data_IF_693900624483
#
_entry.id   IF_693900624483
#
_cell.length_a   1.000
_cell.length_b   1.000
_cell.length_c   1.000
_cell.angle_alpha   90.00
_cell.angle_beta   90.00
_cell.angle_gamma   90.00
#
_symmetry.space_group_name_H-M   'P 1'
#
loop_
_entity.id
_entity.type
_entity.pdbx_description
1 polymer ?
#
# COMPACT_ATOMS: atom_id res chain seq x y z
N UNK A 1 -9.57 -6.60 -9.55
CA UNK A 1 -10.01 -7.36 -8.80
C UNK A 1 -10.49 -9.40 -8.97
N UNK A 2 -11.33 -9.19 -9.87
CA UNK A 2 -12.13 -10.24 -10.20
C UNK A 2 -11.15 -11.45 -11.39
N UNK A 3 -10.41 -10.14 -12.34
CA UNK A 3 -9.26 -10.88 -12.92
C UNK A 3 -8.25 -12.14 -12.22
N UNK A 4 -7.79 -11.53 -11.13
CA UNK A 4 -7.31 -12.08 -10.39
C UNK A 4 -7.70 -13.65 -9.44
N UNK A 5 -8.80 -13.07 -9.07
CA UNK A 5 -9.55 -14.31 -8.85
C UNK A 5 -9.56 -15.71 -9.54
N UNK A 6 -10.28 -15.05 -11.05
CA UNK A 6 -10.70 -16.18 -12.12
C UNK A 6 -9.12 -16.35 -12.76
N UNK A 7 -7.81 -16.23 -12.40
CA UNK A 7 -7.03 -16.35 -12.64
C UNK A 7 -6.45 -17.94 -11.47
N UNK A 8 -7.01 -17.97 -10.00
CA UNK A 8 -6.72 -18.36 -9.22
C UNK A 8 -7.54 -19.88 -9.36
N UNK A 9 -8.96 -19.48 -9.73
CA UNK A 9 -10.02 -20.58 -9.80
C UNK A 9 -9.21 -21.58 -10.88
N UNK A 10 -8.43 -21.06 -12.49
CA UNK A 10 -8.11 -21.89 -13.30
C UNK A 10 -6.94 -22.55 -12.79
N UNK A 11 -6.08 -22.21 -12.01
CA UNK A 11 -5.55 -23.22 -11.19
C UNK A 11 -6.23 -23.60 -9.94
N UNK A 12 -6.92 -24.48 -9.74
CA UNK A 12 -8.12 -25.19 -9.08
C UNK A 12 -8.06 -24.48 -7.26
N UNK A 13 -7.44 -23.41 -7.55
CA UNK A 13 -7.73 -23.21 -5.83
C UNK A 13 -9.64 -23.04 -5.55
N UNK A 14 -9.81 -23.30 -4.02
CA UNK A 14 -10.89 -22.54 -3.94
C UNK A 14 -10.60 -20.94 -3.47
N UNK A 15 -11.94 -20.17 -4.28
CA UNK A 15 -11.70 -18.80 -4.30
C UNK A 15 -13.24 -17.93 -3.66
N UNK A 16 -13.30 -17.45 -2.95
CA UNK A 16 -14.26 -16.36 -2.35
C UNK A 16 -14.28 -15.02 -2.86
N UNK A 17 -15.50 -15.04 -3.17
CA UNK A 17 -15.82 -13.07 -3.20
C UNK A 17 -16.27 -12.57 -2.43
N UNK A 18 -16.35 -11.30 -1.93
CA UNK A 18 -17.31 -10.76 -0.83
C UNK A 18 -17.25 -9.23 -1.10
N UNK A 19 -18.86 -8.65 -0.88
CA UNK A 19 -19.08 -7.82 -1.02
C UNK A 19 -19.95 -6.91 0.07
N UNK A 20 -20.01 -5.60 -0.36
CA UNK A 20 -20.69 -4.52 1.06
C UNK A 20 -22.12 -4.92 1.01
N UNK A 21 -22.79 -5.64 1.90
CA UNK A 21 -24.31 -5.67 1.93
C UNK A 21 -24.93 -4.51 1.30
N UNK A 22 -24.76 -3.40 2.26
CA UNK A 22 -25.48 -1.72 1.66
C UNK A 22 -25.54 -1.81 0.11
N UNK A 23 -24.13 -2.25 -0.57
CA UNK A 23 -24.35 -1.83 -2.10
C UNK A 23 -24.85 -2.46 -2.69
N UNK A 24 -25.82 -2.38 -3.16
CA UNK A 24 -27.55 -2.89 -4.04
C UNK A 24 -27.15 -2.10 -5.41
N UNK A 25 -26.26 -2.13 -5.78
CA UNK A 25 -25.96 -1.27 -7.34
C UNK A 25 -26.90 -2.42 -8.13
N UNK A 26 -25.97 -3.42 -8.60
CA UNK A 26 -26.04 -4.64 -9.32
C UNK A 26 -26.98 -5.48 -8.82
N UNK A 27 -26.64 -6.50 -7.97
CA UNK A 27 -27.68 -7.61 -7.50
C UNK A 27 -26.96 -7.54 -6.06
N UNK A 28 -28.17 -8.42 -5.59
CA UNK A 28 -27.76 -8.67 -3.78
C UNK A 28 -27.00 -9.85 -3.59
N UNK A 29 -26.85 -10.77 -4.51
CA UNK A 29 -25.61 -11.84 -4.45
C UNK A 29 -24.61 -11.81 -5.07
N UNK A 30 -24.05 -10.99 -5.85
CA UNK A 30 -23.22 -10.97 -6.99
C UNK A 30 -22.38 -9.89 -7.01
N UNK A 31 -21.19 -9.84 -7.58
CA UNK A 31 -19.92 -8.35 -7.51
C UNK A 31 -20.59 -8.61 -9.46
N UNK A 32 -20.55 -7.21 -9.71
CA UNK A 32 -20.17 -6.74 -11.51
C UNK A 32 -19.23 -6.56 -11.61
N UNK A 33 -18.63 -6.47 -12.72
CA UNK A 33 -17.65 -5.73 -13.60
C UNK A 33 -18.22 -4.61 -14.08
N UNK A 34 -17.86 -3.74 -14.41
CA UNK A 34 -18.39 -2.60 -15.46
C UNK A 34 -18.74 -3.07 -16.62
N UNK A 35 -18.16 -4.56 -17.30
CA UNK A 35 -18.28 -5.35 -18.53
C UNK A 35 -19.04 -6.37 -17.97
N UNK A 36 -20.09 -6.15 -16.89
CA UNK A 36 -21.23 -7.01 -16.75
C UNK A 36 -21.26 -8.53 -16.41
N UNK A 37 -20.15 -9.09 -16.24
CA UNK A 37 -19.82 -10.43 -15.72
C UNK A 37 -19.97 -10.37 -14.31
N UNK A 38 -21.31 -11.07 -14.04
CA UNK A 38 -21.25 -11.26 -12.16
C UNK A 38 -20.52 -12.72 -12.39
N UNK A 39 -20.03 -12.40 -10.82
CA UNK A 39 -19.59 -13.60 -9.95
C UNK A 39 -20.10 -13.65 -8.63
N UNK A 40 -20.68 -15.02 -8.18
CA UNK A 40 -21.78 -15.53 -7.03
C UNK A 40 -20.37 -13.97 -5.75
N UNK A 41 -21.25 -13.67 -4.77
CA UNK A 41 -20.26 -13.63 -3.71
C UNK A 41 -21.44 -13.40 -2.38
N UNK A 42 -20.64 -13.57 -1.40
CA UNK A 42 -20.92 -13.27 0.02
C UNK A 42 -21.38 -11.71 0.99
N UNK A 43 -22.45 -11.34 0.85
CA UNK A 43 -22.72 -9.67 0.55
C UNK A 43 -23.21 -9.97 2.90
N UNK A 44 -21.93 -9.21 3.05
CA UNK A 44 -22.28 -9.21 4.59
C UNK A 44 -21.70 -7.83 4.97
N UNK A 45 -21.95 -7.13 6.41
CA UNK A 45 -21.32 -5.57 6.51
C UNK A 45 -19.97 -5.60 7.19
N UNK A 46 -19.63 -6.80 7.80
CA UNK A 46 -18.26 -6.96 8.40
C UNK A 46 -18.27 -8.36 8.02
N UNK A 47 -16.60 -8.14 7.56
CA UNK A 47 -15.59 -9.38 7.33
C UNK A 47 -16.23 -10.59 8.41
N UNK A 48 -15.98 -10.50 9.36
CA UNK A 48 -16.35 -10.87 10.92
C UNK A 48 -17.32 -12.19 10.70
N UNK A 49 -17.81 -11.37 10.39
CA UNK A 49 -20.02 -12.30 10.34
C UNK A 49 -19.93 -13.50 9.26
N UNK A 50 -18.72 -13.59 8.57
CA UNK A 50 -18.40 -14.93 7.62
C UNK A 50 -17.15 -15.82 7.65
N UNK A 51 -16.28 -14.92 8.83
CA UNK A 51 -15.42 -15.50 9.01
C UNK A 51 -15.12 -17.07 8.63
N UNK A 52 -16.19 -18.34 9.37
CA UNK A 52 -15.54 -19.32 9.37
C UNK A 52 -15.97 -19.95 7.67
N UNK A 53 -16.82 -19.31 6.97
CA UNK A 53 -16.27 -19.33 5.50
C UNK A 53 -15.25 -18.62 4.73
N UNK A 54 -14.93 -17.83 5.26
CA UNK A 54 -13.33 -17.21 4.48
C UNK A 54 -12.26 -18.23 4.70
N UNK A 55 -12.52 -19.35 6.31
CA UNK A 55 -11.09 -20.04 6.48
C UNK A 55 -11.52 -21.47 5.30
N UNK A 56 -12.52 -21.83 4.84
CA UNK A 56 -12.48 -22.92 3.57
C UNK A 56 -12.02 -22.16 2.56
N UNK A 57 -11.85 -21.06 2.11
CA UNK A 57 -11.03 -20.40 1.10
C UNK A 57 -9.78 -20.42 1.30
N UNK A 58 -9.18 -20.82 -0.72
CA UNK A 58 -7.41 -19.97 -0.25
C UNK A 58 -7.06 -18.98 -0.35
N UNK A 59 -8.61 -18.31 -1.41
CA UNK A 59 -7.89 -16.80 -1.89
C UNK A 59 -9.41 -16.29 -1.77
N UNK A 60 -9.31 -15.30 -1.09
CA UNK A 60 -10.41 -14.23 -0.57
C UNK A 60 -10.08 -12.90 -1.45
N UNK A 61 -11.31 -12.44 -2.47
CA UNK A 61 -11.24 -11.28 -2.89
C UNK A 61 -12.74 -10.52 -2.43
N UNK A 62 -12.22 -9.18 -1.84
CA UNK A 62 -13.03 -8.32 -1.02
C UNK A 62 -13.38 -7.17 -1.94
N UNK A 63 -14.47 -7.08 -2.79
CA UNK A 63 -15.21 -5.21 -2.79
C UNK A 63 -15.12 -4.38 -2.06
N UNK A 64 -15.31 -3.28 -2.66
CA UNK A 64 -15.49 -2.43 -1.87
C UNK A 64 -14.35 -2.26 -0.57
N UNK A 65 -13.67 -2.45 0.06
CA UNK A 65 -13.02 -2.72 1.15
C UNK A 65 -13.14 -1.57 1.99
N UNK A 66 -13.43 -0.21 1.18
CA UNK A 66 -13.49 1.02 1.88
C UNK A 66 -14.89 1.24 3.26
N UNK A 67 -15.85 0.36 2.80
CA UNK A 67 -16.73 0.46 3.51
C UNK A 67 -17.02 -1.04 4.83
N UNK A 68 -16.09 -1.16 4.71
CA UNK A 68 -15.83 -2.61 6.00
C UNK A 68 -15.07 -1.88 7.04
N UNK A 69 -15.81 -1.88 8.41
CA UNK A 69 -15.06 -1.19 9.50
C UNK A 69 -14.26 -2.09 10.16
N UNK A 70 -14.10 -3.23 9.39
CA UNK A 70 -13.50 -4.43 10.32
C UNK A 70 -12.38 -5.05 9.12
N UNK A 71 -12.55 -4.30 8.40
CA UNK A 71 -11.59 -4.62 7.04
C UNK A 71 -9.82 -5.07 7.38
N UNK A 72 -9.08 -4.14 7.76
CA UNK A 72 -7.64 -3.40 8.06
C UNK A 72 -7.27 -4.90 9.19
N UNK A 73 -8.58 -5.15 10.25
CA UNK A 73 -8.02 -5.87 11.29
C UNK A 73 -8.13 -8.03 10.16
N UNK A 74 -9.43 -7.84 9.76
CA UNK A 74 -9.21 -9.56 9.38
C UNK A 74 -8.88 -9.48 7.99
N UNK A 75 -8.55 -8.71 7.07
CA UNK A 75 -7.66 -8.85 6.08
C UNK A 75 -6.05 -9.37 6.85
N UNK A 76 -5.44 -8.95 7.76
CA UNK A 76 -4.17 -9.14 8.06
C UNK A 76 -4.37 -10.41 8.58
N UNK A 77 -5.32 -11.05 9.77
CA UNK A 77 -5.62 -12.32 10.03
C UNK A 77 -5.72 -13.31 8.76
N UNK A 78 -6.40 -12.83 8.24
CA UNK A 78 -6.43 -13.73 7.04
C UNK A 78 -5.23 -13.88 6.38
N UNK A 79 -4.48 -13.38 5.84
CA UNK A 79 -3.11 -13.15 5.35
C UNK A 79 -2.05 -13.85 6.24
N UNK A 80 -1.88 -14.03 7.62
CA UNK A 80 -1.49 -14.18 8.80
C UNK A 80 -1.28 -15.93 8.47
N UNK A 81 -2.45 -16.31 8.24
CA UNK A 81 -3.06 -17.85 8.28
C UNK A 81 -2.37 -17.89 6.56
N UNK A 82 -1.84 -17.10 5.93
CA UNK A 82 -1.34 -18.06 4.59
C UNK A 82 -2.39 -17.67 3.69
N UNK A 83 -3.84 -17.43 3.72
CA UNK A 83 -4.62 -17.39 2.42
C UNK A 83 -4.22 -15.60 1.75
N UNK A 84 -4.51 -15.80 0.75
CA UNK A 84 -4.41 -14.83 -0.80
C UNK A 84 -5.84 -13.89 -0.79
N UNK A 85 -5.12 -12.82 0.46
CA UNK A 85 -6.49 -11.76 0.22
C UNK A 85 -5.70 -10.37 -0.88
N UNK A 86 -7.26 -10.26 -2.19
CA UNK A 86 -6.82 -9.49 -2.74
C UNK A 86 -8.51 -8.52 -2.08
N UNK A 87 -7.93 -7.08 -2.28
CA UNK A 87 -8.60 -6.40 -1.78
C UNK A 87 -8.83 -5.01 -2.55
N UNK A 88 -10.38 -4.59 -3.10
CA UNK A 88 -10.40 -3.65 -4.24
C UNK A 88 -11.04 -2.42 -3.45
N UNK A 89 -10.37 -1.29 -3.20
CA UNK A 89 -11.14 -0.32 -2.43
C UNK A 89 -10.80 0.91 -2.66
N UNK A 90 -11.39 2.08 -2.42
CA UNK A 90 -10.99 3.58 -2.79
C UNK A 90 -10.48 4.04 -2.24
N UNK A 91 -8.85 4.37 -2.47
CA UNK A 91 -8.11 5.29 -1.57
C UNK A 91 -8.28 6.86 -1.08
N UNK A 92 -9.33 7.04 -1.47
CA UNK A 92 -10.09 8.50 -0.64
C UNK A 92 -11.54 8.85 -1.13
N UNK A 93 -12.14 9.15 -0.69
CA UNK A 93 -13.76 9.65 -0.33
C UNK A 93 -13.50 11.11 -1.75
N UNK A 94 -14.53 11.43 -2.22
CA UNK A 94 -14.78 12.44 -2.94
C UNK A 94 -14.38 13.95 -2.69
N UNK A 95 -13.63 14.25 -1.32
CA UNK A 95 -13.38 15.40 -1.35
C UNK A 95 -11.33 14.73 -1.22
N UNK A 96 -10.94 13.64 -1.33
CA UNK A 96 -9.49 13.26 -1.95
C UNK A 96 -9.37 12.83 0.03
N UNK A 97 -9.77 12.64 0.95
CA UNK A 97 -9.10 12.15 2.11
C UNK A 97 -9.90 10.85 2.30
N UNK A 98 -9.04 10.16 3.00
CA UNK A 98 -9.01 9.16 3.69
C UNK A 98 -10.82 8.49 4.40
N UNK A 99 -11.16 7.45 3.83
CA UNK A 99 -12.25 6.81 4.93
C UNK A 99 -12.05 6.60 6.29
N UNK A 100 -13.18 6.85 7.51
CA UNK A 100 -12.92 6.75 8.17
C UNK A 100 -12.75 4.78 9.20
N UNK A 101 -12.81 4.13 8.11
CA UNK A 101 -12.79 2.84 8.04
C UNK A 101 -11.30 2.84 8.13
N UNK A 102 -10.29 3.49 7.75
CA UNK A 102 -8.40 3.36 7.60
C UNK A 102 -8.31 2.36 6.67
N UNK A 103 -8.81 1.94 5.95
CA UNK A 103 -8.97 0.90 4.83
C UNK A 103 -7.21 1.41 4.49
N UNK A 104 -6.95 2.30 4.06
CA UNK A 104 -5.64 2.70 3.40
C UNK A 104 -4.59 2.34 4.62
N UNK A 105 -4.56 2.01 5.63
CA UNK A 105 -3.89 1.76 6.81
C UNK A 105 -3.11 0.24 6.25
N UNK A 106 -4.28 -0.49 5.25
CA UNK A 106 -3.97 -1.42 4.39
C UNK A 106 -2.74 -1.47 3.69
N UNK A 107 -2.38 -0.32 3.30
CA UNK A 107 -0.90 -0.05 2.69
C UNK A 107 0.34 -0.76 2.89
N UNK A 108 0.29 -0.26 4.35
CA UNK A 108 1.64 -0.69 5.09
C UNK A 108 1.57 -2.27 5.45
N UNK A 109 0.51 -2.59 5.29
CA UNK A 109 -0.17 -4.10 5.82
C UNK A 109 0.40 -5.58 4.45
N UNK A 110 0.26 -4.68 3.45
CA UNK A 110 -0.22 -5.28 2.15
C UNK A 110 1.37 -5.52 1.61
N UNK A 111 1.76 -6.68 0.62
CA UNK A 111 2.76 -7.36 -0.08
C UNK A 111 2.56 -6.31 -1.00
N UNK A 112 1.65 -6.10 -1.95
CA UNK A 112 1.65 -5.56 -3.20
C UNK A 112 0.30 -4.24 -3.04
N UNK A 113 0.26 -3.16 -3.98
CA UNK A 113 -0.64 -2.11 -3.70
C UNK A 113 -0.70 -1.71 -5.01
N UNK A 114 -1.74 -1.17 -6.03
CA UNK A 114 -1.54 -1.52 -7.19
C UNK A 114 -3.37 -0.09 -7.27
N UNK A 115 -2.74 1.48 -7.36
CA UNK A 115 -3.34 2.36 -8.19
C UNK A 115 -4.11 2.12 -9.10
N UNK A 116 -5.18 2.28 -9.29
CA UNK A 116 -5.70 1.97 -10.97
C UNK A 116 -6.34 3.75 -11.22
N UNK A 117 -6.07 3.87 -12.31
CA UNK A 117 -6.69 5.07 -12.91
C UNK A 117 -8.22 4.98 -13.95
N UNK A 118 -8.71 5.67 -14.20
CA UNK A 118 -9.94 5.53 -15.09
C UNK A 118 -9.70 6.98 -15.94
N UNK A 119 -10.78 6.65 -17.38
CA UNK A 119 -10.65 7.71 -18.21
C UNK A 119 -11.39 9.01 -17.09
N UNK A 120 -11.12 9.85 -17.84
CA UNK A 120 -11.65 11.84 -17.40
C UNK A 120 -12.75 11.54 -18.04
N UNK A 121 -14.16 11.56 -17.44
CA UNK A 121 -15.26 11.60 -18.25
C UNK A 121 -15.23 12.74 -18.80
N UNK A 122 -14.35 14.27 -18.30
CA UNK A 122 -14.56 15.84 -19.02
C UNK A 122 -13.78 15.56 -20.11
N UNK A 123 -12.81 15.56 -20.20
CA UNK A 123 -11.43 15.73 -20.80
C UNK A 123 -10.56 14.50 -21.72
N UNK A 124 -10.76 13.45 -21.28
CA UNK A 124 -10.67 12.11 -21.68
C UNK A 124 -9.34 11.68 -21.26
N UNK A 125 -8.32 12.47 -20.52
CA UNK A 125 -6.90 12.09 -20.13
C UNK A 125 -7.18 11.06 -18.56
N UNK A 126 -5.93 10.39 -17.94
CA UNK A 126 -5.83 9.43 -17.03
C UNK A 126 -6.57 10.46 -16.01
N UNK A 127 -7.72 9.48 -15.25
CA UNK A 127 -8.31 10.51 -14.02
C UNK A 127 -8.02 8.93 -13.01
N UNK A 128 -7.12 9.83 -11.93
CA UNK A 128 -6.92 9.39 -10.55
C UNK A 128 -8.21 9.30 -9.58
N UNK A 129 -9.03 10.72 -9.80
CA UNK A 129 -9.67 11.30 -8.62
C UNK A 129 -11.50 11.05 -8.88
N UNK A 130 -12.03 10.83 -7.78
CA UNK A 130 -13.40 10.71 -7.81
C UNK A 130 -14.07 11.84 -7.49
N UNK A 131 -14.61 12.46 -8.38
CA UNK A 131 -15.23 14.11 -8.15
C UNK A 131 -17.24 13.58 -7.96
N UNK A 132 -17.50 14.18 -7.02
CA UNK A 132 -19.07 13.85 -6.85
C UNK A 132 -19.93 15.61 -7.10
N UNK A 133 -21.04 14.85 -8.11
CA UNK A 133 -21.56 15.68 -8.60
C UNK A 133 -22.81 16.72 -7.84
N UNK A 134 -23.34 15.80 -6.69
CA UNK A 134 -24.30 16.09 -5.98
C UNK A 134 -24.21 16.65 -4.42
N UNK A 135 -24.89 17.80 -4.29
CA UNK A 135 -24.58 18.54 -3.39
C UNK A 135 -24.76 17.86 -2.12
N UNK A 136 -24.89 16.65 -1.60
CA UNK A 136 -25.06 15.57 -0.14
C UNK A 136 -23.34 15.54 0.47
N UNK A 137 -23.18 16.12 1.22
CA UNK A 137 -22.26 15.94 2.19
C UNK A 137 -21.90 14.43 2.59
N UNK A 138 -22.37 14.09 3.09
CA UNK A 138 -22.72 12.35 3.43
C UNK A 138 -21.27 11.80 2.54
N UNK A 139 -20.30 11.31 3.72
CA UNK A 139 -19.29 10.88 3.16
C UNK A 139 -19.42 9.58 2.63
N UNK A 140 -19.89 8.45 2.93
CA UNK A 140 -20.87 7.58 2.17
C UNK A 140 -22.10 7.60 1.22
N UNK A 141 -22.17 7.45 0.12
CA UNK A 141 -23.49 7.67 -1.02
C UNK A 141 -23.40 6.68 -1.35
N UNK A 142 -24.13 5.74 -1.74
CA UNK A 142 -24.25 4.47 -2.57
C UNK A 142 -24.35 5.04 -3.98
N UNK A 143 -24.05 4.92 -4.98
CA UNK A 143 -23.83 5.70 -6.39
C UNK A 143 -23.00 4.66 -7.77
N UNK A 144 -23.28 4.97 -8.72
CA UNK A 144 -22.40 5.13 -9.65
C UNK A 144 -22.58 6.21 -10.49
N UNK A 145 -22.67 5.72 -12.10
CA UNK A 145 -22.07 7.31 -13.09
C UNK A 145 -22.84 8.34 -12.91
N UNK A 146 -23.84 8.39 -12.36
CA UNK A 146 -24.75 8.91 -12.34
C UNK A 146 -24.60 10.12 -10.85
N UNK A 147 -24.10 9.80 -9.81
CA UNK A 147 -23.75 10.86 -8.86
C UNK A 147 -21.60 11.45 -8.55
N UNK A 148 -21.54 10.00 -9.39
CA UNK A 148 -19.82 10.18 -9.53
C UNK A 148 -18.95 10.27 -10.32
N UNK A 149 -17.76 10.99 -10.98
CA UNK A 149 -17.25 10.87 -12.21
C UNK A 149 -15.69 10.92 -11.80
N UNK A 150 -15.43 10.21 -12.78
CA UNK A 150 -13.74 10.28 -12.49
C UNK A 150 -13.16 11.35 -12.69
N UNK A 151 -11.99 12.11 -12.72
CA UNK A 151 -11.41 13.57 -12.99
C UNK A 151 -10.14 13.25 -12.74
N UNK A 152 -9.01 13.77 -14.03
CA UNK A 152 -7.71 14.04 -13.75
C UNK A 152 -7.64 15.19 -12.72
N UNK A 153 -6.67 15.70 -12.32
CA UNK A 153 -6.12 17.66 -11.33
C UNK A 153 -6.82 18.04 -12.02
N UNK A 154 -6.86 18.43 -13.33
CA UNK A 154 -7.01 19.90 -14.37
C UNK A 154 -8.54 20.03 -13.51
N UNK A 155 -9.40 18.61 -14.18
CA UNK A 155 -11.01 18.65 -14.41
C UNK A 155 -11.28 18.67 -13.01
N UNK A 156 -10.62 17.92 -11.70
CA UNK A 156 -11.19 17.98 -10.90
C UNK A 156 -11.31 19.30 -9.69
N UNK A 157 -10.14 20.16 -9.82
CA UNK A 157 -9.89 21.64 -9.36
C UNK A 157 -10.31 22.61 -10.30
N UNK A 158 -10.79 22.61 -11.30
CA UNK A 158 -11.51 23.09 -12.04
C UNK A 158 -13.56 23.36 -11.55
N UNK A 159 -13.76 22.05 -11.80
CA UNK A 159 -15.13 21.59 -11.00
C UNK A 159 -14.87 21.82 -9.52
N UNK A 160 -14.05 21.92 -9.02
CA UNK A 160 -14.53 22.21 -7.27
C UNK A 160 -14.26 23.94 -7.28
N UNK A 161 -14.09 24.43 -8.17
CA UNK A 161 -14.43 26.15 -8.41
C UNK A 161 -15.52 26.38 -9.28
N UNK A 162 -15.84 25.98 -10.00
CA UNK A 162 -16.69 26.35 -11.25
C UNK A 162 -17.48 25.31 -11.97
N UNK A 163 -18.66 25.22 -11.91
CA UNK A 163 -19.17 23.95 -12.11
C UNK A 163 -19.82 24.25 -13.61
N UNK A 164 -19.24 25.25 -14.41
CA UNK A 164 -19.78 25.36 -15.60
C UNK A 164 -18.51 25.57 -16.33
N UNK A 165 -17.59 25.22 -16.01
CA UNK A 165 -16.02 24.76 -17.07
C UNK A 165 -16.24 23.91 -18.49
N UNK A 166 -15.43 24.44 -19.42
CA UNK A 166 -15.34 23.30 -20.88
C UNK A 166 -14.22 22.70 -20.41
N UNK A 167 -14.01 22.14 -21.86
CA UNK A 167 -13.04 21.64 -21.83
C UNK A 167 -11.76 22.31 -22.68
N UNK A 168 -12.06 23.23 -23.16
CA UNK A 168 -11.13 24.49 -23.14
C UNK A 168 -10.06 25.10 -21.71
N UNK A 169 -11.03 24.87 -20.68
CA UNK A 169 -10.39 25.15 -19.62
C UNK A 169 -9.56 24.68 -18.85
N UNK A 170 -7.81 25.38 -18.93
CA UNK A 170 -6.75 24.80 -18.15
C UNK A 170 -6.69 25.60 -17.30
N UNK A 171 -6.22 25.19 -15.61
CA UNK A 171 -4.92 25.29 -15.02
C UNK A 171 -3.94 24.90 -15.00
N UNK A 172 -2.69 26.00 -14.65
CA UNK A 172 -1.66 25.07 -14.30
C UNK A 172 -1.31 24.32 -13.27
N UNK A 173 -1.66 22.95 -13.83
CA UNK A 173 -1.36 21.89 -12.21
C UNK A 173 -0.19 21.00 -12.74
N UNK A 174 0.17 20.32 -11.62
CA UNK A 174 0.85 19.23 -11.92
C UNK A 174 0.84 18.29 -11.52
N UNK A 175 1.53 17.37 -10.59
CA UNK A 175 0.54 16.04 -10.29
C UNK A 175 1.86 15.46 -9.18
N UNK A 176 1.63 14.60 -8.21
CA UNK A 176 2.05 14.04 -7.58
C UNK A 176 2.09 12.48 -7.88
N UNK A 177 3.63 11.99 -7.47
CA UNK A 177 3.75 10.50 -7.55
C UNK A 177 4.71 10.00 -6.03
N UNK A 178 3.42 9.19 -5.88
CA UNK A 178 4.53 8.40 -4.23
C UNK A 178 5.46 7.01 -4.72
N UNK A 179 6.23 7.15 -4.18
CA UNK A 179 7.38 6.10 -3.61
C UNK A 179 7.27 5.73 -2.63
N UNK A 180 6.72 4.18 -1.75
CA UNK A 180 6.20 3.48 -0.88
C UNK A 180 7.11 2.10 -1.20
N UNK A 181 7.18 1.62 0.22
CA UNK A 181 7.90 0.17 0.36
C UNK A 181 8.57 0.68 1.75
N UNK A 182 9.41 -0.67 2.10
CA UNK A 182 9.90 -0.40 3.10
C UNK A 182 11.39 -0.39 3.20
N UNK A 183 12.38 -0.17 3.97
CA UNK A 183 13.57 -0.12 4.02
C UNK A 183 14.34 -0.83 2.87
N UNK A 184 15.39 -0.27 2.14
CA UNK A 184 16.27 -1.33 1.42
C UNK A 184 15.78 -1.52 0.11
N UNK A 185 14.43 -1.11 0.17
CA UNK A 185 13.69 -1.31 -1.46
C UNK A 185 14.14 -0.64 -2.61
N UNK A 186 14.90 0.29 -2.23
CA UNK A 186 15.46 1.17 -3.19
C UNK A 186 15.11 2.27 -3.64
N UNK A 187 14.19 3.61 -2.77
CA UNK A 187 13.09 4.57 -3.51
C UNK A 187 13.98 5.48 -3.51
N UNK A 188 15.10 5.83 -2.73
CA UNK A 188 15.60 6.93 -3.04
C UNK A 188 16.31 6.67 -5.00
N UNK A 189 16.90 5.70 -5.14
CA UNK A 189 17.50 5.03 -6.53
C UNK A 189 16.12 5.50 -6.44
N UNK A 190 14.83 4.94 -7.07
CA UNK A 190 13.86 5.00 -7.81
C UNK A 190 13.30 6.61 -7.74
N UNK A 191 13.74 7.69 -6.79
CA UNK A 191 13.64 9.13 -7.14
C UNK A 191 14.47 9.40 -7.90
N UNK A 192 15.68 9.24 -7.59
CA UNK A 192 16.71 9.98 -8.71
C UNK A 192 16.65 9.80 -9.89
N UNK A 193 16.22 8.08 -9.99
CA UNK A 193 16.02 7.42 -11.64
C UNK A 193 14.97 8.10 -12.04
N UNK A 194 13.93 8.79 -11.58
CA UNK A 194 12.82 9.63 -12.17
C UNK A 194 13.49 11.21 -12.40
N UNK A 195 14.19 12.01 -11.33
CA UNK A 195 14.96 12.90 -11.50
C UNK A 195 15.61 13.15 -12.69
N UNK A 196 16.49 11.80 -13.04
CA UNK A 196 17.13 11.85 -14.02
C UNK A 196 17.08 11.93 -15.55
N UNK A 197 15.61 11.64 -15.54
CA UNK A 197 14.27 11.57 -16.61
C UNK A 197 13.91 13.32 -17.00
N UNK A 198 13.70 13.72 -15.84
CA UNK A 198 13.02 15.12 -16.16
C UNK A 198 14.56 15.74 -16.29
N UNK A 199 15.85 15.87 -15.92
CA UNK A 199 16.95 16.42 -16.00
C UNK A 199 17.16 16.51 -17.67
N UNK A 200 17.09 15.15 -17.87
CA UNK A 200 17.68 14.75 -19.48
C UNK A 200 16.28 15.51 -20.15
N UNK A 201 15.46 15.73 -20.10
CA UNK A 201 14.09 16.40 -20.59
C UNK A 201 14.47 18.19 -20.66
N UNK A 202 15.78 18.47 -20.06
CA UNK A 202 15.65 19.47 -20.17
C UNK A 202 15.09 20.62 -18.70
N UNK A 203 14.46 19.72 -17.89
CA UNK A 203 13.86 20.48 -16.69
C UNK A 203 14.59 20.61 -15.22
N UNK A 204 13.93 22.15 -14.69
CA UNK A 204 14.93 22.12 -13.69
C UNK A 204 13.80 21.74 -12.70
N UNK A 205 15.19 21.01 -11.62
CA UNK A 205 14.83 19.49 -10.52
C UNK A 205 15.48 19.72 -9.61
N UNK A 206 14.40 19.96 -8.30
CA UNK A 206 15.19 20.12 -6.62
C UNK A 206 14.48 19.11 -5.97
N UNK A 207 15.52 18.40 -5.10
CA UNK A 207 16.07 17.55 -4.18
C UNK A 207 15.44 17.98 -2.71
N UNK A 208 14.66 17.61 -2.15
CA UNK A 208 14.19 17.93 -0.45
C UNK A 208 14.57 16.81 0.18
N UNK A 209 15.38 17.49 1.10
CA UNK A 209 15.59 16.03 2.29
C UNK A 209 15.43 16.66 3.97
N UNK A 210 14.57 15.95 4.37
CA UNK A 210 14.35 15.95 5.78
C UNK A 210 15.64 16.16 6.71
N UNK A 211 15.92 17.41 7.44
CA UNK A 211 16.84 17.55 8.05
C UNK A 211 16.71 17.11 9.66
N UNK A 212 17.15 15.80 9.72
CA UNK A 212 17.52 14.85 10.98
C UNK A 212 18.13 15.16 11.82
N UNK A 213 19.38 16.55 11.82
CA UNK A 213 19.89 17.14 12.68
C UNK A 213 21.67 16.48 12.46
N UNK A 214 21.58 15.17 11.71
CA UNK A 214 22.55 14.56 11.33
C UNK A 214 23.45 14.99 11.03
N UNK A 215 25.06 15.05 11.02
CA UNK A 215 26.13 15.88 10.25
C UNK A 215 26.68 14.88 9.08
N UNK A 216 25.88 13.88 8.78
CA UNK A 216 26.13 12.72 7.86
C UNK A 216 25.26 13.63 6.23
N UNK A 217 26.46 13.64 5.27
CA UNK A 217 26.18 14.50 4.14
C UNK A 217 25.14 15.60 3.87
N UNK A 218 25.53 16.77 5.05
CA UNK A 218 24.74 17.88 4.63
C UNK A 218 24.43 18.39 3.11
N UNK A 219 23.49 18.88 2.90
CA UNK A 219 22.96 19.18 1.79
C UNK A 219 22.83 18.21 0.36
N UNK A 220 23.10 16.49 0.35
CA UNK A 220 23.23 15.57 -0.17
C UNK A 220 22.56 14.39 0.27
N UNK A 221 21.89 13.77 -1.59
CA UNK A 221 21.26 12.52 -1.37
C UNK A 221 22.36 11.50 -2.46
N UNK A 222 22.42 10.95 -1.16
CA UNK A 222 23.76 9.38 -1.67
C UNK A 222 22.71 8.22 -2.26
N UNK A 223 22.72 7.37 -3.07
CA UNK A 223 22.54 6.41 -3.73
C UNK A 223 23.22 4.97 -3.06
N UNK A 224 22.81 4.12 -2.84
CA UNK A 224 23.28 2.58 -2.69
C UNK A 224 24.84 2.65 -3.48
N UNK A 225 24.28 3.07 -4.73
CA UNK A 225 25.49 3.12 -5.93
C UNK A 225 26.68 4.35 -5.63
N UNK A 226 26.89 4.97 -4.36
CA UNK A 226 27.76 6.26 -4.42
C UNK A 226 27.46 7.89 -5.29
N UNK A 227 26.59 7.62 -6.15
CA UNK A 227 26.09 8.82 -6.92
C UNK A 227 25.27 9.54 -5.77
N UNK A 228 26.37 11.09 -5.71
CA UNK A 228 25.94 11.49 -4.88
C UNK A 228 24.77 13.07 -5.71
N UNK A 229 23.78 13.32 -5.46
CA UNK A 229 22.64 14.15 -5.69
C UNK A 229 22.47 15.58 -4.76
N UNK A 230 22.91 17.28 -5.04
CA UNK A 230 22.42 18.55 -4.04
C UNK A 230 21.13 18.52 -3.97
N UNK A 231 20.58 18.31 -2.74
CA UNK A 231 20.17 18.61 -2.02
C UNK A 231 19.43 19.24 -0.96
N UNK A 232 18.25 20.61 -1.08
CA UNK A 232 17.70 21.21 0.13
C UNK A 232 17.39 20.36 1.14
N UNK A 233 17.75 20.97 1.96
CA UNK A 233 17.85 20.39 3.41
C UNK A 233 16.88 20.76 4.37
N UNK A 234 15.61 20.41 5.31
CA UNK A 234 14.96 20.92 5.64
C UNK A 234 14.13 20.39 7.09
N UNK A 235 13.56 21.52 8.17
CA UNK A 235 12.43 20.09 8.51
C UNK A 235 10.91 20.35 8.36
N UNK A 236 11.15 21.20 7.42
CA UNK A 236 9.32 21.59 6.77
C UNK A 236 9.97 22.18 5.36
N UNK A 237 8.35 21.43 4.38
CA UNK A 237 8.91 21.88 3.44
C UNK A 237 8.17 23.60 2.84
N UNK A 238 7.32 23.76 3.61
CA UNK A 238 6.83 25.30 4.03
C UNK A 238 7.66 26.45 3.65
N UNK A 239 8.84 25.89 4.42
CA UNK A 239 10.09 27.14 4.72
C UNK A 239 10.92 27.12 3.65
N UNK A 240 10.86 26.58 2.72
CA UNK A 240 11.60 26.16 1.54
C UNK A 240 10.69 26.93 -0.02
N UNK A 241 9.64 27.02 0.05
CA UNK A 241 8.41 27.45 -0.74
C UNK A 241 9.51 28.36 -1.97
N UNK A 242 9.62 29.15 -1.50
CA UNK A 242 10.83 30.56 -2.22
C UNK A 242 11.78 29.67 -3.11
N UNK A 243 12.51 28.77 -3.10
CA UNK A 243 13.73 28.44 -3.17
C UNK A 243 12.97 26.97 -4.43
N UNK A 244 11.56 26.03 -4.21
CA UNK A 244 10.66 26.15 -5.16
C UNK A 244 10.10 26.84 -6.06
N UNK A 245 10.04 27.70 -6.33
CA UNK A 245 8.65 28.40 -7.44
C UNK A 245 9.58 27.85 -8.98
N UNK A 246 10.51 28.40 -8.85
CA UNK A 246 11.22 27.87 -10.24
C UNK A 246 11.84 26.80 -10.79
N UNK A 247 11.67 25.98 -9.99
CA UNK A 247 11.47 24.54 -10.57
C UNK A 247 10.54 23.81 -11.47
N UNK A 248 10.49 23.11 -11.83
CA UNK A 248 9.57 22.46 -12.83
C UNK A 248 9.30 21.19 -11.93
N UNK A 249 10.21 20.29 -11.24
CA UNK A 249 10.03 19.05 -10.02
C UNK A 249 10.41 19.13 -8.98
N UNK A 250 10.05 18.38 -8.02
CA UNK A 250 10.04 18.57 -6.77
C UNK A 250 10.61 17.65 -6.44
N UNK A 251 11.47 16.36 -5.75
CA UNK A 251 11.29 15.33 -5.34
C UNK A 251 11.54 15.67 -4.15
N UNK A 252 10.74 14.91 -3.06
CA UNK A 252 10.78 15.32 -1.16
C UNK A 252 11.38 13.35 -1.15
N UNK A 253 12.49 13.24 -0.53
CA UNK A 253 13.04 12.17 -0.01
C UNK A 253 12.64 12.41 1.58
N UNK A 254 11.51 11.74 1.67
CA UNK A 254 11.29 11.54 3.36
C UNK A 254 12.08 10.52 4.19
N UNK A 255 13.39 10.38 3.09
CA UNK A 255 13.83 8.98 3.65
C UNK A 255 14.78 9.04 5.31
N UNK A 256 14.21 8.22 5.94
CA UNK A 256 14.28 8.12 7.34
C UNK A 256 15.82 7.73 7.99
N UNK A 257 16.81 7.96 6.84
CA UNK A 257 18.39 7.79 7.30
C UNK A 257 18.84 8.64 8.15
N UNK A 258 18.26 8.81 9.04
CA UNK A 258 19.15 9.40 10.58
C UNK A 258 20.06 8.18 11.11
N UNK A 259 21.05 8.24 11.90
CA UNK A 259 21.57 7.19 12.13
C UNK A 259 20.71 6.93 13.66
N UNK A 260 20.08 5.93 14.16
CA UNK A 260 20.51 4.98 15.06
C UNK A 260 19.73 5.71 16.18
N UNK A 261 19.00 5.26 16.67
CA UNK A 261 18.29 6.36 18.03
C UNK A 261 17.50 7.01 17.84
N UNK A 262 15.83 7.22 18.26
CA UNK A 262 14.68 7.92 18.42
C UNK A 262 14.39 9.08 17.54
N UNK A 263 12.76 8.75 17.17
CA UNK A 263 11.73 8.70 16.00
C UNK A 263 12.17 9.15 14.83
N UNK A 264 11.19 8.34 13.89
CA UNK A 264 10.98 8.25 12.30
C UNK A 264 10.89 9.95 12.09
N UNK A 265 11.75 10.46 12.08
CA UNK A 265 11.67 12.25 11.75
C UNK A 265 11.34 12.16 10.19
N UNK A 266 10.36 13.01 10.72
CA UNK A 266 9.12 13.05 9.01
C UNK A 266 8.68 14.63 8.76
N UNK A 267 8.63 15.09 7.45
CA UNK A 267 7.58 16.12 7.29
C UNK A 267 6.68 16.18 8.01
N UNK A 268 6.41 17.35 8.85
CA UNK A 268 4.48 17.22 9.35
C UNK A 268 4.34 17.89 8.23
N UNK A 269 4.34 18.44 7.42
CA UNK A 269 3.43 19.36 6.24
C UNK A 269 3.48 18.69 4.86
N UNK A 270 4.06 17.27 5.10
CA UNK A 270 4.48 16.56 3.77
C UNK A 270 2.92 17.23 2.41
N UNK A 271 1.97 16.51 3.02
CA UNK A 271 0.87 16.24 2.21
C UNK A 271 0.25 17.43 1.90
N UNK A 272 0.46 18.83 2.61
CA UNK A 272 -0.40 19.99 2.48
C UNK A 272 0.78 20.43 1.56
N UNK A 273 1.89 20.23 1.76
CA UNK A 273 3.04 20.95 0.88
C UNK A 273 2.92 20.57 -0.73
N UNK A 274 3.09 18.91 -0.49
CA UNK A 274 3.17 18.68 -2.16
C UNK A 274 1.77 18.20 -2.70
N UNK A 275 0.60 18.93 -2.27
CA UNK A 275 -1.03 19.31 -2.73
C UNK A 275 -1.09 20.45 -3.40
N UNK A 276 0.18 21.54 -2.04
CA UNK A 276 0.42 22.97 -2.91
C UNK A 276 0.97 22.84 -3.89
N UNK A 277 2.25 22.18 -3.93
CA UNK A 277 3.13 22.27 -5.11
C UNK A 277 2.26 21.69 -6.49
N UNK A 278 2.06 20.55 -6.35
CA UNK A 278 1.06 19.93 -7.56
C UNK A 278 0.16 21.02 -8.15
N UNK A 279 -1.15 21.50 -7.06
CA UNK A 279 -1.59 22.58 -7.47
C UNK A 279 -0.85 24.27 -8.60
N UNK A 280 0.28 23.76 -7.96
CA UNK A 280 0.85 24.98 -8.70
C UNK A 280 1.67 24.71 -9.64
N UNK A 281 0.96 23.64 -10.45
CA UNK A 281 2.02 23.48 -12.06
C UNK A 281 3.20 22.49 -11.71
N UNK A 282 3.58 22.18 -10.55
CA UNK A 282 4.55 21.16 -10.55
C UNK A 282 4.64 19.66 -10.17
N UNK A 283 5.61 19.11 -10.78
CA UNK A 283 5.49 17.57 -11.06
C UNK A 283 6.36 17.11 -9.47
N UNK A 284 5.54 16.63 -8.53
CA UNK A 284 5.84 16.67 -7.28
C UNK A 284 6.46 14.94 -6.69
N UNK A 285 7.57 14.52 -6.73
CA UNK A 285 7.81 13.15 -6.27
C UNK A 285 8.29 12.37 -5.10
N UNK A 286 7.34 12.15 -4.52
CA UNK A 286 7.67 11.69 -3.18
C UNK A 286 8.27 10.17 -2.78
N UNK A 287 9.06 10.07 -2.20
CA UNK A 287 9.82 8.94 -1.78
C UNK A 287 9.60 8.41 0.28
N UNK A 288 8.68 7.39 0.29
CA UNK A 288 8.68 7.28 1.69
C UNK A 288 8.36 5.73 2.40
N UNK A 289 8.82 5.78 3.29
CA UNK A 289 8.02 4.56 4.31
C UNK A 289 6.74 4.06 4.19
N UNK A 290 5.61 3.27 3.79
CA UNK A 290 4.94 3.26 4.33
C UNK A 290 4.16 3.08 5.31
N UNK A 291 5.22 1.89 6.27
CA UNK A 291 4.65 1.41 7.70
C UNK A 291 6.21 1.59 8.14
N UNK A 292 6.09 1.61 9.64
CA UNK A 292 6.82 1.59 10.48
C UNK A 292 7.05 -0.37 11.08
N UNK A 293 8.33 -0.53 12.04
CA UNK A 293 8.48 -1.64 12.31
C UNK A 293 7.42 -2.76 12.59
N UNK A 294 6.02 -2.13 13.23
CA UNK A 294 5.21 -3.13 13.99
C UNK A 294 4.19 -3.02 12.20
N UNK A 295 4.32 -2.42 11.16
CA UNK A 295 3.37 -2.62 9.93
C UNK A 295 2.25 -1.43 10.26
N UNK A 296 1.96 -0.98 11.22
CA UNK A 296 1.25 0.36 11.27
C UNK A 296 1.96 1.49 10.32
N UNK A 297 1.30 2.49 9.70
CA UNK A 297 1.22 3.37 9.23
C UNK A 297 2.14 4.42 9.89
N UNK A 298 3.07 5.34 9.52
CA UNK A 298 3.56 6.55 9.94
C UNK A 298 2.68 7.63 10.16
N UNK A 299 2.92 8.68 11.50
CA UNK A 299 1.81 9.43 12.46
C UNK A 299 2.25 10.83 11.34
N UNK A 300 3.07 10.70 10.51
CA UNK A 300 3.37 12.23 9.72
C UNK A 300 2.39 12.15 8.70
N UNK A 301 1.18 11.25 8.48
CA UNK A 301 0.07 10.80 7.43
C UNK A 301 0.47 10.92 6.25
N UNK A 302 1.69 10.37 5.74
CA UNK A 302 2.09 9.83 4.24
C UNK A 302 1.34 9.38 3.51
N UNK A 303 0.73 8.26 4.27
CA UNK A 303 -0.54 7.71 3.19
C UNK A 303 -1.87 8.07 2.94
N UNK A 304 -2.17 9.69 3.79
CA UNK A 304 -2.74 10.61 3.16
C UNK A 304 -2.57 11.33 2.34
N UNK A 305 -1.23 10.84 1.75
CA UNK A 305 -0.77 11.68 -0.45
C UNK A 305 -1.29 10.59 -0.93
N UNK A 306 -1.90 9.32 -0.75
CA UNK A 306 -2.27 8.22 -2.11
C UNK A 306 -3.85 8.66 -2.65
N UNK A 307 -4.57 9.36 -1.31
CA UNK A 307 -5.81 9.83 -2.42
C UNK A 307 -5.61 11.38 -3.36
N UNK A 308 -4.35 11.87 -3.13
CA UNK A 308 -4.16 13.37 -3.62
C UNK A 308 -2.97 12.40 -4.43
N UNK A 309 -2.43 11.77 -5.27
CA UNK A 309 -1.17 10.92 -5.77
C UNK A 309 -2.35 10.71 -7.38
N UNK A 310 -1.53 10.83 -8.50
CA UNK A 310 -2.17 10.77 -9.82
C UNK A 310 -1.30 9.18 -9.77
N UNK A 311 0.00 8.94 -9.36
CA UNK A 311 0.73 7.90 -9.01
C UNK A 311 1.38 6.90 -7.91
N UNK A 312 0.71 5.94 -7.58
CA UNK A 312 1.43 5.59 -6.18
C UNK A 312 2.16 4.00 -6.59
N UNK A 313 2.98 4.03 -6.20
CA UNK A 313 3.95 2.45 -6.72
C UNK A 313 4.40 2.23 -5.20
N UNK A 314 4.48 0.89 -5.03
CA UNK A 314 5.27 0.29 -3.65
C UNK A 314 6.20 -0.54 -4.25
N UNK A 315 7.12 0.01 -3.78
CA UNK A 315 8.49 -1.48 -4.34
C UNK A 315 8.74 -2.29 -3.26
N UNK A 316 9.53 -3.33 -3.50
CA UNK A 316 9.99 -4.21 -2.60
C UNK A 316 11.13 -4.29 -2.69
N UNK A 317 11.81 -5.10 -1.25
CA UNK A 317 13.22 -5.54 -1.45
C UNK A 317 13.10 -6.89 -1.70
N UNK A 318 14.56 -7.27 -1.30
CA UNK A 318 14.54 -8.56 -1.38
C UNK A 318 14.47 -9.24 0.44
N UNK A 319 14.13 -10.17 0.73
CA UNK A 319 14.24 -10.57 2.32
C UNK A 319 15.25 -11.34 2.88
N UNK A 320 15.78 -10.45 3.92
CA UNK A 320 17.33 -10.97 4.47
C UNK A 320 16.70 -11.84 5.26
N UNK A 321 16.01 -12.76 5.08
CA UNK A 321 15.71 -14.24 5.51
C UNK A 321 15.26 -15.58 4.62
N UNK A 322 15.03 -15.37 3.27
CA UNK A 322 14.36 -16.25 2.61
C UNK A 322 14.69 -15.79 1.03
N UNK A 323 15.68 -14.67 0.62
CA UNK A 323 15.48 -14.25 -0.74
C UNK A 323 14.37 -13.73 -1.15
N UNK A 324 13.22 -14.18 -0.80
CA UNK A 324 12.12 -13.83 -1.41
C UNK A 324 11.48 -11.87 -1.24
N UNK A 325 10.65 -11.22 -2.06
CA UNK A 325 10.36 -10.49 -1.79
C UNK A 325 9.83 -10.08 -0.60
N UNK A 326 10.76 -8.58 -0.14
CA UNK A 326 9.93 -8.50 1.52
C UNK A 326 9.38 -6.99 0.86
N UNK A 327 8.09 -7.25 1.74
CA UNK A 327 7.15 -5.53 1.85
C UNK A 327 7.21 -5.03 2.96
N UNK A 328 8.01 -5.51 3.93
CA UNK A 328 8.26 -5.22 5.68
C UNK A 328 8.93 -4.61 5.79
N UNK A 329 9.74 -3.52 6.69
CA UNK A 329 11.06 -3.21 7.52
C UNK A 329 10.71 -4.27 9.39
N UNK A 330 12.01 -4.27 9.63
CA UNK A 330 11.56 -5.11 10.73
C UNK A 330 12.97 -4.57 11.76
N UNK A 331 12.67 -4.34 13.11
CA UNK A 331 13.99 -4.05 13.59
C UNK A 331 14.34 -4.90 14.60
N UNK A 332 15.47 -5.34 14.40
CA UNK A 332 16.00 -6.56 15.08
C UNK A 332 16.71 -6.58 16.30
N UNK A 333 15.86 -7.10 17.35
CA UNK A 333 15.82 -7.32 18.85
C UNK A 333 16.98 -8.05 19.34
N UNK A 334 17.78 -7.45 20.46
CA UNK A 334 18.72 -7.79 21.38
C UNK A 334 19.39 -9.00 21.75
N UNK A 335 18.72 -9.92 21.30
CA UNK A 335 18.69 -11.19 22.13
C UNK A 335 20.11 -12.25 20.99
N UNK A 336 20.10 -11.82 19.75
CA UNK A 336 20.92 -12.53 19.06
C UNK A 336 22.50 -11.32 18.76
N UNK A 337 23.13 -11.03 19.46
CA UNK A 337 24.32 -10.37 19.03
C UNK A 337 25.22 -10.78 19.93
N UNK A 338 26.27 -11.70 19.19
CA UNK A 338 27.16 -12.16 19.19
C UNK A 338 28.13 -10.96 18.84
N UNK A 339 29.03 -10.71 19.85
CA UNK A 339 30.00 -9.92 19.69
C UNK A 339 31.07 -10.43 18.43
N UNK A 340 31.11 -9.40 17.45
CA UNK A 340 32.16 -8.77 16.89
C UNK A 340 32.15 -9.05 15.33
N UNK A 341 32.67 -7.23 14.45
CA UNK A 341 32.46 -7.08 13.39
C UNK A 341 31.17 -5.87 12.95
N UNK A 342 31.75 -4.53 13.44
CA UNK A 342 30.79 -3.10 12.35
C UNK A 342 29.85 -3.26 12.16
N UNK A 343 28.73 -2.09 12.91
CA UNK A 343 27.62 -1.28 12.42
C UNK A 343 26.78 -2.00 12.33
N UNK A 344 26.26 -2.83 13.58
CA UNK A 344 25.02 -3.19 12.98
C UNK A 344 23.29 -2.76 12.98
N UNK A 345 23.16 -2.92 11.27
CA UNK A 345 21.99 -2.63 11.15
C UNK A 345 20.95 -2.93 11.84
N UNK A 346 20.34 -1.77 12.58
CA UNK A 346 19.08 -1.86 13.89
C UNK A 346 17.82 -2.30 12.90
N UNK A 347 17.74 -2.34 11.21
CA UNK A 347 16.77 -2.72 10.72
C UNK A 347 17.37 -3.50 9.37
N UNK A 348 16.32 -4.59 9.08
CA UNK A 348 16.05 -5.00 7.88
C UNK A 348 14.90 -5.39 7.37
N UNK A 349 14.75 -5.83 5.68
CA UNK A 349 13.60 -6.03 4.95
C UNK A 349 13.57 -7.37 5.02
N UNK A 350 12.28 -8.01 5.36
CA UNK A 350 11.49 -9.03 5.77
C UNK A 350 10.02 -9.20 5.08
N UNK A 351 10.08 -10.49 4.23
CA UNK A 351 9.02 -10.95 3.99
C UNK A 351 7.96 -11.01 5.12
N UNK A 352 6.33 -11.62 4.94
CA UNK A 352 5.66 -11.12 5.92
C UNK A 352 5.97 -12.76 6.93
N UNK A 353 5.83 -13.56 6.18
CA UNK A 353 6.62 -15.04 7.06
C UNK A 353 7.77 -14.87 7.37
N UNK A 354 9.09 -14.41 7.33
CA UNK A 354 9.95 -14.22 8.60
C UNK A 354 9.93 -13.16 9.46
N UNK A 355 8.73 -11.83 8.76
CA UNK A 355 8.51 -11.17 9.86
C UNK A 355 7.40 -11.29 10.84
N UNK A 356 6.58 -12.61 11.20
CA UNK A 356 5.97 -13.60 12.28
C UNK A 356 6.75 -14.43 12.43
N UNK A 357 7.53 -15.13 12.18
CA UNK A 357 8.21 -16.22 12.68
C UNK A 357 9.39 -15.22 14.09
N UNK A 358 9.45 -13.75 13.42
CA UNK A 358 10.21 -13.56 14.56
C UNK A 358 10.17 -13.13 15.55
N UNK A 359 8.79 -12.36 15.25
CA UNK A 359 7.94 -11.86 16.65
C UNK A 359 6.81 -12.76 17.68
N UNK A 360 7.62 -14.08 17.29
CA UNK A 360 6.96 -15.47 18.18
C UNK A 360 5.41 -15.22 18.18
N UNK A 361 4.70 -14.73 17.28
CA UNK A 361 3.45 -15.23 17.24
C UNK A 361 3.14 -16.63 17.46
N UNK A 362 3.32 -17.35 18.24
CA UNK A 362 3.07 -18.60 17.87
C UNK A 362 1.68 -19.15 16.72
N UNK A 363 2.24 -20.09 15.33
CA UNK A 363 1.31 -20.17 14.66
C UNK A 363 0.00 -20.72 15.13
N UNK A 364 -0.03 -21.53 16.62
CA UNK A 364 -0.78 -21.73 17.83
C UNK A 364 -1.59 -20.81 18.04
N UNK A 365 -1.35 -19.69 18.24
CA UNK A 365 -2.33 -18.62 18.45
C UNK A 365 -3.16 -18.07 17.81
N UNK A 366 -2.95 -18.12 16.44
CA UNK A 366 -3.40 -17.98 15.83
C UNK A 366 -4.93 -19.15 14.97
N UNK A 367 -4.50 -20.65 15.51
CA UNK A 367 -5.53 -21.57 15.60
C UNK A 367 -6.65 -21.40 16.76
N UNK A 368 -5.59 -21.39 17.98
CA UNK A 368 -6.53 -21.49 18.97
C UNK A 368 -6.98 -20.50 19.66
N UNK A 369 -7.45 -19.20 18.84
CA UNK A 369 -8.71 -18.07 19.25
C UNK A 369 -9.79 -18.70 18.25
N UNK A 370 -9.95 -19.61 17.92
CA UNK A 370 -10.89 -20.46 16.93
C UNK A 370 -11.88 -21.59 17.46
N UNK A 371 -11.61 -21.72 19.32
CA UNK A 371 -12.21 -22.72 19.74
C UNK A 371 -12.69 -22.01 21.20
N UNK A 372 -13.78 -21.53 21.30
CA UNK A 372 -14.52 -21.59 22.29
C UNK A 372 -15.74 -21.75 22.69
N UNK A 373 -15.81 -22.75 22.13
CA UNK A 373 -17.26 -23.44 21.83
C UNK A 373 -17.56 -25.12 22.33
N UNK A 374 -17.49 -25.11 23.82
CA UNK A 374 -18.14 -26.01 24.26
C UNK A 374 -17.66 -27.35 24.50
N UNK A 375 -17.19 -27.76 25.83
CA UNK A 375 -16.40 -29.10 26.12
C UNK A 375 -17.04 -30.13 25.18
N UNK A 376 -16.02 -31.46 24.78
CA UNK A 376 -16.10 -32.76 25.51
C UNK A 376 -14.83 -33.32 25.05
N UNK A 377 -14.06 -34.51 26.43
CA UNK A 377 -13.55 -35.57 26.13
C UNK A 377 -13.22 -36.48 25.00
N UNK A 378 -12.06 -36.17 24.48
CA UNK A 378 -11.79 -38.08 23.91
C UNK A 378 -10.67 -37.44 23.39
N UNK A 379 -9.65 -38.65 24.87
CA UNK A 379 -8.12 -38.79 25.22
C UNK A 379 -8.04 -39.58 23.17
N UNK A 380 -7.16 -38.91 22.59
CA UNK A 380 -6.35 -39.61 21.50
C UNK A 380 -4.96 -40.15 21.76
N UNK A 381 -5.04 -41.36 22.09
CA UNK A 381 -3.47 -42.07 22.13
C UNK A 381 -2.81 -41.87 20.74
N UNK A 382 -1.23 -41.57 20.77
CA UNK A 382 -0.60 -41.80 20.45
C UNK A 382 -0.40 -42.77 19.39
N UNK A 383 -0.60 -42.91 18.40
CA UNK A 383 -0.42 -44.14 17.28
C UNK A 383 0.79 -43.55 16.56
N UNK A 384 2.12 -43.82 16.82
CA UNK A 384 3.52 -44.24 16.64
C UNK A 384 3.02 -44.57 15.00
N UNK A 385 3.42 -44.12 13.89
CA UNK A 385 3.49 -44.59 12.31
C UNK A 385 5.25 -44.06 12.13
N UNK A 386 5.65 -44.83 12.27
CA UNK A 386 7.41 -45.31 11.63
C UNK A 386 7.57 -45.08 10.24
N UNK A 387 8.20 -45.03 10.04
CA UNK A 387 10.06 -44.97 9.44
C UNK A 387 9.07 -45.93 7.89
N UNK A 388 8.03 -45.76 6.79
CA UNK A 388 7.47 -46.20 6.09
C UNK A 388 7.60 -45.73 4.45
N UNK A 389 7.60 -43.88 4.47
CA UNK A 389 7.32 -43.49 3.27
C UNK A 389 9.07 -43.21 3.18
N UNK A 390 10.35 -42.58 3.88
CA UNK A 390 11.73 -42.27 2.63
C UNK A 390 12.30 -43.15 2.33
N UNK A 391 12.09 -44.60 1.97
CA UNK A 391 12.07 -45.33 1.04
C UNK A 391 11.96 -45.69 -0.49
N UNK A 392 10.41 -45.05 -0.57
CA UNK A 392 9.93 -44.94 -1.97
C UNK A 392 10.61 -44.39 -3.24
N UNK A 393 10.99 -42.85 -2.29
CA UNK A 393 11.45 -41.81 -2.98
C UNK A 393 13.26 -42.32 -3.65
N UNK A 394 13.54 -42.96 -3.35
CA UNK A 394 14.66 -43.16 -3.83
C UNK A 394 14.83 -44.48 -5.25
N UNK A 395 13.80 -45.12 -4.88
CA UNK A 395 13.49 -46.42 -6.07
C UNK A 395 13.04 -45.97 -7.29
N UNK A 396 12.61 -44.63 -7.46
CA UNK A 396 11.93 -43.65 -8.70
C UNK A 396 12.60 -42.70 -9.50
N UNK A 397 14.49 -42.79 -9.01
CA UNK A 397 15.20 -41.86 -9.95
C UNK A 397 16.09 -42.90 -10.45
N UNK A 398 16.25 -44.36 -10.62
CA UNK A 398 17.21 -45.03 -11.19
C UNK A 398 16.51 -46.33 -12.71
N UNK A 399 15.08 -45.90 -12.94
CA UNK A 399 14.38 -46.40 -13.83
C UNK A 399 13.85 -44.97 -14.93
N UNK A 400 14.45 -43.97 -15.36
CA UNK A 400 14.15 -43.13 -16.13
C UNK A 400 15.89 -42.97 -16.68
N UNK A 401 15.62 -43.54 -17.81
CA UNK A 401 17.16 -43.25 -18.57
C UNK A 401 18.21 -41.70 -18.79
#
# INVERSE_FOLDING_TARGET
MLHRINRYKLANHVCCVVKYKADTRYDDTKVATHDLHLHDAMSTFLIGDIWDELLKAHVIGIDEGQFFDDIVEYAEKLANLGKIVIIAALDGDFNRKRFKNNSLDLCAMAEYITKLTAVCTHCGEDAAFTFRKSSSLKQEVIGGQEIYSAFCRNCYLLASKDSNFTKSDRICCGRIELILGPMFSGKTTELLRRRNRHALAGRDCKVVRYDDGSQFHPNQVVTHDELVYDAITTTKISDIYEALVNCAVVLIDDGQFGNVLTVCVQFPDIVEASERLANSGKIVIVSALDGDYHRKPFENGVLNLCPLSEVVTKLCAVCSSCDKDAAFSRKFTDSNMSNQQHEKKMYCAVCRSCYLRAIKVPLSDIQNSCIDGSENNIERKRVSLGDGMLNNAKKLRDDIN
#
